data_IF_139632979740
#
_entry.id   IF_139632979740
#
_cell.length_a   1.000
_cell.length_b   1.000
_cell.length_c   1.000
_cell.angle_alpha   90.00
_cell.angle_beta   90.00
_cell.angle_gamma   90.00
#
_symmetry.space_group_name_H-M   'P 1'
#
loop_
_entity.id
_entity.type
_entity.pdbx_description
1 polymer ?
#
# COMPACT_ATOMS: atom_id res chain seq x y z
N UNK A 1 42.73 19.11 0.73
CA UNK A 1 41.90 17.86 1.13
C UNK A 1 40.14 18.62 1.27
N UNK A 2 39.51 18.37 0.26
CA UNK A 2 38.67 18.68 0.20
C UNK A 2 37.27 17.97 0.09
N UNK A 3 36.78 17.57 0.87
CA UNK A 3 35.96 16.51 1.54
C UNK A 3 34.54 17.12 0.62
N UNK A 4 34.51 16.22 -0.25
CA UNK A 4 33.10 16.05 -0.90
C UNK A 4 32.02 15.58 -0.45
N UNK A 5 30.65 16.72 0.45
CA UNK A 5 29.93 16.22 0.91
C UNK A 5 28.64 16.09 0.27
N UNK A 6 28.43 14.99 -0.33
CA UNK A 6 27.70 14.48 -0.95
C UNK A 6 26.44 14.24 -0.90
N UNK A 7 26.16 14.44 0.44
CA UNK A 7 24.42 14.49 1.38
C UNK A 7 24.76 14.54 2.68
N UNK A 8 23.97 15.69 3.15
CA UNK A 8 24.34 15.68 4.53
C UNK A 8 22.87 14.50 5.43
N UNK A 9 21.82 14.26 4.80
CA UNK A 9 21.33 12.92 4.72
C UNK A 9 21.26 11.79 4.46
N UNK A 10 22.30 10.61 4.07
CA UNK A 10 23.07 9.54 3.56
C UNK A 10 21.63 9.56 2.32
N UNK A 11 22.69 9.44 1.13
CA UNK A 11 21.58 9.53 -0.12
C UNK A 11 20.12 8.74 -0.13
N UNK A 12 19.60 9.20 -0.62
CA UNK A 12 18.10 8.71 -0.80
C UNK A 12 18.49 8.21 -2.38
N UNK A 13 18.80 6.57 -2.39
CA UNK A 13 18.54 5.97 -3.34
C UNK A 13 17.70 5.11 -3.35
N UNK A 14 16.92 6.20 -4.99
CA UNK A 14 15.89 4.85 -5.22
C UNK A 14 16.52 4.00 -5.82
N UNK A 15 16.55 3.06 -5.17
CA UNK A 15 16.78 1.63 -5.47
C UNK A 15 15.91 1.19 -6.85
N UNK A 16 16.23 1.54 -7.67
CA UNK A 16 15.20 0.45 -8.71
C UNK A 16 13.97 -0.64 -7.79
N UNK A 17 13.58 -0.44 -7.94
CA UNK A 17 11.86 -1.28 -7.41
C UNK A 17 11.95 -2.53 -7.96
N UNK A 18 12.14 -3.62 -8.14
CA UNK A 18 12.07 -5.15 -8.20
C UNK A 18 10.53 -5.22 -7.67
N UNK A 19 9.56 -5.55 -9.04
CA UNK A 19 8.78 -6.09 -8.53
C UNK A 19 8.11 -7.15 -7.60
N UNK A 20 7.38 -7.19 -6.53
CA UNK A 20 7.50 -8.43 -5.58
C UNK A 20 6.35 -9.81 -6.36
N UNK A 21 7.04 -10.55 -6.40
CA UNK A 21 6.63 -11.80 -7.53
C UNK A 21 4.91 -11.88 -6.44
N UNK A 22 4.90 -12.11 -5.36
CA UNK A 22 4.01 -12.15 -4.76
C UNK A 22 2.76 -11.42 -4.57
N UNK A 23 3.40 -10.06 -4.79
CA UNK A 23 2.43 -9.00 -4.62
C UNK A 23 1.99 -9.01 -5.99
N UNK A 24 2.55 -8.69 -6.98
CA UNK A 24 2.16 -9.19 -8.76
C UNK A 24 1.12 -10.43 -8.88
N UNK A 25 1.44 -11.73 -8.12
CA UNK A 25 0.73 -12.76 -8.93
C UNK A 25 -0.72 -12.76 -8.09
N UNK A 26 -1.10 -11.68 -6.88
CA UNK A 26 -1.83 -11.22 -6.08
C UNK A 26 -3.36 -10.28 -7.12
N UNK A 27 -2.18 -9.52 -7.40
CA UNK A 27 -3.08 -8.84 -8.25
C UNK A 27 -3.41 -9.06 -9.41
N UNK A 28 -2.52 -9.70 -10.07
CA UNK A 28 -3.24 -10.28 -11.58
C UNK A 28 -4.48 -11.13 -11.02
N UNK A 29 -4.46 -12.33 -10.17
CA UNK A 29 -5.66 -13.02 -9.60
C UNK A 29 -6.75 -12.24 -9.21
N UNK A 30 -6.66 -10.60 -8.81
CA UNK A 30 -7.68 -10.11 -8.49
C UNK A 30 -8.18 -9.35 -9.49
N UNK A 31 -7.47 -9.43 -10.65
CA UNK A 31 -7.62 -8.66 -12.13
C UNK A 31 -8.38 -9.85 -12.92
N UNK A 32 -8.46 -10.91 -12.48
CA UNK A 32 -9.03 -11.57 -13.03
C UNK A 32 -10.21 -12.13 -12.52
N UNK A 33 -10.64 -11.71 -11.60
CA UNK A 33 -11.59 -11.52 -10.95
C UNK A 33 -12.73 -10.67 -11.43
N UNK A 34 -12.23 -9.52 -11.33
CA UNK A 34 -12.42 -8.11 -11.63
C UNK A 34 -13.01 -8.22 -13.47
N UNK A 35 -12.55 -9.03 -13.85
CA UNK A 35 -12.62 -9.57 -15.23
C UNK A 35 -13.46 -10.07 -15.21
N UNK A 36 -13.61 -11.16 -14.78
CA UNK A 36 -15.14 -12.24 -14.77
C UNK A 36 -16.04 -11.72 -14.03
N UNK A 37 -16.24 -10.59 -13.74
CA UNK A 37 -17.37 -9.84 -13.14
C UNK A 37 -17.96 -10.54 -11.72
N UNK A 38 -16.92 -11.33 -11.23
CA UNK A 38 -16.87 -12.08 -9.98
C UNK A 38 -16.64 -10.80 -8.94
N UNK A 39 -15.51 -10.20 -9.18
CA UNK A 39 -15.35 -8.74 -8.42
C UNK A 39 -16.29 -7.80 -8.30
N UNK A 40 -17.02 -7.05 -8.30
CA UNK A 40 -17.61 -6.05 -8.51
C UNK A 40 -17.43 -4.64 -7.79
N UNK A 41 -16.16 -5.05 -7.02
CA UNK A 41 -16.01 -3.69 -5.99
C UNK A 41 -14.52 -3.85 -5.18
N UNK A 42 -13.70 -3.30 -4.59
CA UNK A 42 -12.78 -3.14 -4.18
C UNK A 42 -12.13 -2.00 -3.18
N UNK A 43 -11.73 -2.39 -1.99
CA UNK A 43 -11.21 -1.58 -1.11
C UNK A 43 -10.00 -2.07 -0.85
N UNK A 44 -8.27 -1.63 -0.58
CA UNK A 44 -7.47 -2.09 -0.32
C UNK A 44 -6.63 -1.03 0.72
N UNK A 45 -5.31 -1.27 0.87
CA UNK A 45 -4.61 -0.37 1.50
C UNK A 45 -3.22 -1.10 1.11
N UNK A 46 -2.52 -0.04 0.69
CA UNK A 46 -1.10 -0.52 0.14
C UNK A 46 0.06 0.22 0.67
N UNK A 47 1.15 -1.05 0.90
CA UNK A 47 2.50 -0.53 1.50
C UNK A 47 3.63 -0.30 0.00
N UNK A 48 3.91 1.43 0.29
CA UNK A 48 5.18 1.51 -1.14
C UNK A 48 6.71 0.76 -0.13
N UNK A 49 6.99 0.78 -1.12
CA UNK A 49 8.64 0.52 -0.84
C UNK A 49 9.52 2.11 0.00
N UNK A 50 9.07 3.07 0.10
CA UNK A 50 9.63 3.92 0.97
C UNK A 50 8.78 4.29 2.14
N UNK A 51 7.97 3.04 2.21
CA UNK A 51 7.31 2.72 3.46
C UNK A 51 5.85 4.06 3.67
N UNK A 52 5.43 4.61 2.25
CA UNK A 52 4.66 5.00 2.21
C UNK A 52 3.21 4.28 2.30
N UNK A 53 2.12 4.59 2.68
CA UNK A 53 1.08 3.94 2.80
C UNK A 53 -0.26 4.64 2.04
N UNK A 54 -0.73 3.83 1.36
CA UNK A 54 -1.90 4.89 0.17
C UNK A 54 -3.36 3.41 0.78
N UNK A 55 -4.44 4.48 0.35
CA UNK A 55 -5.62 3.37 -0.09
C UNK A 55 -6.35 3.72 -0.89
N UNK A 56 -6.75 2.94 -1.54
CA UNK A 56 -7.76 3.07 -2.47
C UNK A 56 -8.94 2.01 -2.45
N UNK A 57 -9.94 2.49 -3.42
CA UNK A 57 -11.78 1.91 -3.35
C UNK A 57 -12.65 1.80 -4.58
N UNK A 58 -12.63 0.85 -5.72
CA UNK A 58 -13.86 1.38 -6.49
C UNK A 58 -14.78 0.48 -6.45
N UNK A 59 -15.16 0.63 -7.40
CA UNK A 59 -16.90 -0.28 -8.04
C UNK A 59 -17.76 -0.26 -6.69
N UNK A 60 -18.83 -1.56 -6.70
CA UNK A 60 -19.65 -0.99 -5.82
C UNK A 60 -19.46 -2.33 -4.60
N UNK A 61 -18.66 -1.67 -3.59
CA UNK A 61 -18.10 -1.29 -1.99
C UNK A 61 -19.62 -1.06 -1.25
N UNK A 62 -20.66 -1.11 -1.70
CA UNK A 62 -21.90 -1.06 -0.61
C UNK A 62 -23.00 -2.50 -0.37
N UNK A 63 -22.96 -2.43 1.01
CA UNK A 63 -24.02 -3.59 1.70
C UNK A 63 -23.29 -3.81 3.13
N UNK A 64 -21.67 -3.77 3.62
CA UNK A 64 -21.08 -3.13 4.26
C UNK A 64 -20.23 -2.00 4.15
N UNK A 65 -21.61 -1.08 4.63
CA UNK A 65 -21.09 0.65 4.28
C UNK A 65 -19.80 0.91 5.18
N UNK A 66 -19.68 2.69 5.68
CA UNK A 66 -18.46 3.00 6.03
C UNK A 66 -17.44 2.49 7.30
N UNK A 67 -18.39 1.77 8.01
CA UNK A 67 -17.66 0.88 9.13
C UNK A 67 -16.94 0.09 8.83
N UNK A 68 -17.15 -0.99 7.44
CA UNK A 68 -15.64 -1.61 7.53
C UNK A 68 -14.66 -1.33 6.97
N UNK A 69 -14.68 -0.03 5.96
CA UNK A 69 -13.65 1.02 5.59
C UNK A 69 -13.11 1.23 6.97
N UNK A 70 -13.55 1.82 8.26
CA UNK A 70 -13.40 2.62 9.46
C UNK A 70 -12.45 1.00 10.18
N UNK A 71 -12.84 -0.05 9.93
CA UNK A 71 -12.02 -0.93 10.81
C UNK A 71 -10.57 -1.00 10.68
N UNK A 72 -10.44 -1.22 8.88
CA UNK A 72 -9.16 -1.19 8.33
C UNK A 72 -8.19 -0.29 8.62
N UNK A 73 -8.92 1.17 8.99
CA UNK A 73 -8.16 2.17 8.92
C UNK A 73 -8.13 2.44 10.75
N UNK A 74 -8.50 1.85 11.36
CA UNK A 74 -8.47 1.71 12.70
C UNK A 74 -7.22 1.14 12.91
N UNK A 75 -7.01 -0.25 12.45
CA UNK A 75 -6.21 -0.96 12.59
C UNK A 75 -4.50 -0.63 12.42
N UNK A 76 -4.81 0.61 11.01
CA UNK A 76 -3.62 1.29 10.41
C UNK A 76 -3.12 2.53 11.61
N UNK A 77 -3.82 2.95 12.28
CA UNK A 77 -3.24 4.02 12.99
C UNK A 77 -2.99 3.69 14.34
N UNK A 78 -3.22 2.03 14.58
CA UNK A 78 -3.01 1.30 15.75
C UNK A 78 -1.05 1.09 15.50
N UNK A 79 -1.02 0.17 14.40
CA UNK A 79 0.08 0.31 14.01
C UNK A 79 1.17 1.49 14.28
N UNK A 80 0.88 2.47 13.99
CA UNK A 80 1.99 3.93 14.02
C UNK A 80 2.35 4.07 15.45
N UNK A 81 0.94 3.88 16.26
CA UNK A 81 1.26 4.49 18.00
C UNK A 81 2.29 3.45 18.70
N UNK A 82 2.06 2.30 18.27
CA UNK A 82 3.01 1.10 18.96
C UNK A 82 4.83 0.82 18.41
N UNK A 83 4.35 1.86 16.99
CA UNK A 83 6.23 2.07 16.69
C UNK A 83 6.48 2.93 17.16
N UNK A 84 6.32 4.08 17.94
CA UNK A 84 7.07 5.05 18.64
C UNK A 84 7.34 4.73 20.02
N UNK A 85 7.47 3.24 20.25
CA UNK A 85 8.11 2.95 21.60
C UNK A 85 9.23 2.92 21.80
#
# INVERSE_FOLDING_TARGET
MSENVVSLRGTFHVEKAEPNPTVVGELERLLEAARSGELVGLAGVYLHKDKSVAYSYAGAVVGFGMIGGLECLKARLTHFALDQG
#
